data_IF_345145355939
#
_entry.id   IF_345145355939
#
_cell.length_a   1.000
_cell.length_b   1.000
_cell.length_c   1.000
_cell.angle_alpha   90.00
_cell.angle_beta   90.00
_cell.angle_gamma   90.00
#
_symmetry.space_group_name_H-M   'P 1'
#
loop_
_entity.id
_entity.type
_entity.pdbx_description
1 polymer ?
#
# COMPACT_ATOMS: atom_id res chain seq x y z
N UNK A 1 2.69 -16.08 -45.73
CA UNK A 1 3.88 -16.82 -44.58
C UNK A 1 4.09 -18.40 -45.07
N UNK A 2 3.01 -19.39 -45.14
CA UNK A 2 2.85 -21.00 -45.17
C UNK A 2 3.67 -20.90 -46.55
N UNK A 3 3.16 -20.53 -47.72
CA UNK A 3 3.99 -20.74 -49.15
C UNK A 3 5.42 -20.95 -49.16
N UNK A 4 5.79 -20.10 -47.93
CA UNK A 4 7.45 -19.87 -48.03
C UNK A 4 8.13 -20.99 -47.00
N UNK A 5 7.49 -22.04 -45.94
CA UNK A 5 7.64 -23.24 -45.15
C UNK A 5 7.63 -24.51 -46.40
N UNK A 6 6.31 -24.56 -47.21
CA UNK A 6 6.86 -25.52 -48.16
C UNK A 6 7.91 -25.42 -49.45
N UNK A 7 8.89 -24.79 -49.38
CA UNK A 7 9.63 -24.67 -50.42
C UNK A 7 11.37 -25.12 -49.51
N UNK A 8 11.37 -25.32 -47.89
CA UNK A 8 12.01 -25.85 -47.39
C UNK A 8 12.26 -27.06 -47.16
N UNK A 9 13.68 -28.00 -46.86
CA UNK A 9 13.79 -29.28 -46.45
C UNK A 9 12.89 -29.39 -45.23
N UNK A 10 11.89 -30.52 -44.94
CA UNK A 10 11.41 -31.07 -43.58
C UNK A 10 12.47 -30.66 -42.45
N UNK A 11 13.35 -30.90 -42.19
CA UNK A 11 14.15 -30.19 -40.59
C UNK A 11 14.09 -28.91 -40.46
N UNK A 12 14.69 -28.08 -41.60
CA UNK A 12 14.59 -26.50 -41.73
C UNK A 12 13.34 -26.20 -41.50
N UNK A 13 11.94 -26.79 -41.84
CA UNK A 13 10.85 -26.78 -41.36
C UNK A 13 10.25 -26.59 -40.27
N UNK A 14 10.75 -27.83 -39.65
CA UNK A 14 10.49 -28.14 -37.98
C UNK A 14 11.18 -27.29 -37.21
N UNK A 15 12.99 -26.89 -37.48
CA UNK A 15 13.65 -26.05 -36.37
C UNK A 15 12.84 -24.84 -36.51
N UNK A 16 12.23 -23.90 -37.42
CA UNK A 16 12.05 -22.75 -37.97
C UNK A 16 10.57 -22.74 -37.07
N UNK A 17 9.97 -24.07 -37.19
CA UNK A 17 8.70 -23.48 -36.56
C UNK A 17 8.96 -23.79 -35.36
N UNK A 18 9.42 -24.49 -34.47
CA UNK A 18 9.83 -24.62 -33.04
C UNK A 18 10.35 -23.55 -32.80
N UNK A 19 11.03 -22.85 -33.07
CA UNK A 19 11.91 -21.36 -32.72
C UNK A 19 10.61 -20.67 -32.85
N UNK A 20 9.66 -20.84 -33.57
CA UNK A 20 8.88 -19.45 -33.65
C UNK A 20 7.95 -19.35 -32.57
N UNK A 21 7.52 -20.82 -32.35
CA UNK A 21 6.64 -21.01 -30.60
C UNK A 21 7.22 -20.85 -29.57
N UNK A 22 9.11 -21.10 -29.58
CA UNK A 22 9.88 -20.73 -28.50
C UNK A 22 9.56 -19.33 -28.31
N UNK A 23 9.89 -18.79 -28.88
CA UNK A 23 10.25 -17.34 -29.16
C UNK A 23 8.90 -16.55 -28.44
N UNK A 24 7.63 -17.11 -28.94
CA UNK A 24 5.97 -16.52 -28.95
C UNK A 24 6.33 -17.06 -27.51
N UNK A 25 7.03 -17.91 -26.59
CA UNK A 25 6.10 -18.15 -25.26
C UNK A 25 7.61 -17.51 -24.53
N UNK A 26 8.62 -17.40 -24.98
CA UNK A 26 9.85 -16.48 -24.05
C UNK A 26 9.33 -15.09 -24.08
N UNK A 27 8.78 -14.32 -25.21
CA UNK A 27 8.34 -13.24 -25.02
C UNK A 27 7.11 -13.00 -23.91
N UNK A 28 6.45 -13.92 -24.06
CA UNK A 28 5.02 -14.12 -23.19
C UNK A 28 5.41 -14.53 -21.81
N UNK A 29 6.71 -15.15 -21.38
CA UNK A 29 7.02 -15.04 -20.25
C UNK A 29 7.43 -13.98 -19.43
N UNK A 30 8.32 -13.28 -20.72
CA UNK A 30 9.26 -12.58 -20.18
C UNK A 30 8.16 -11.31 -19.78
N UNK A 31 6.86 -10.54 -20.31
CA UNK A 31 5.75 -10.14 -20.35
C UNK A 31 5.46 -10.15 -19.12
N UNK A 32 4.96 -11.44 -18.36
CA UNK A 32 4.16 -11.90 -16.89
C UNK A 32 5.50 -11.48 -16.33
N UNK A 33 6.64 -11.91 -16.46
CA UNK A 33 7.51 -11.04 -15.06
C UNK A 33 7.85 -9.55 -15.39
N UNK A 34 7.66 -8.59 -16.36
CA UNK A 34 7.49 -7.59 -15.99
C UNK A 34 6.06 -6.89 -15.10
N UNK A 35 5.28 -7.57 -15.77
CA UNK A 35 3.84 -6.97 -14.76
C UNK A 35 3.89 -7.90 -13.57
N UNK A 36 4.11 -8.91 -12.88
CA UNK A 36 4.95 -9.09 -11.76
C UNK A 36 5.52 -8.31 -11.00
N UNK A 37 6.75 -7.73 -11.61
CA UNK A 37 7.80 -6.85 -10.64
C UNK A 37 7.01 -5.65 -10.92
N UNK A 38 6.71 -5.00 -11.72
CA UNK A 38 4.99 -3.76 -11.18
C UNK A 38 4.33 -4.31 -10.58
N UNK A 39 3.60 -4.77 -10.09
CA UNK A 39 2.55 -5.68 -9.02
C UNK A 39 3.57 -4.95 -7.73
N UNK A 40 4.70 -6.07 -7.75
CA UNK A 40 5.40 -6.28 -6.32
C UNK A 40 5.84 -4.46 -5.77
N UNK A 41 5.93 -4.11 -6.51
CA UNK A 41 6.98 -2.65 -6.32
C UNK A 41 5.68 -1.80 -5.86
N UNK A 42 4.39 -1.64 -6.96
CA UNK A 42 3.77 -0.74 -6.92
C UNK A 42 2.26 -1.11 -5.47
N UNK A 43 2.20 -2.42 -4.83
CA UNK A 43 1.92 -2.96 -3.50
C UNK A 43 2.89 -2.48 -2.76
N UNK A 44 3.92 -2.80 -2.83
CA UNK A 44 5.30 -2.27 -1.57
C UNK A 44 4.81 -0.87 -1.10
N UNK A 45 5.23 0.39 -2.44
CA UNK A 45 4.29 1.19 -2.17
C UNK A 45 3.00 1.56 -1.46
N UNK A 46 2.11 0.99 -1.86
CA UNK A 46 0.75 1.20 -1.76
C UNK A 46 0.90 0.47 0.29
N UNK A 47 1.43 -0.53 0.64
CA UNK A 47 2.00 -1.06 1.73
C UNK A 47 2.89 0.00 3.12
N UNK A 48 3.72 0.55 2.33
CA UNK A 48 4.83 1.35 3.20
C UNK A 48 4.19 2.74 3.22
N UNK A 49 3.44 3.71 2.56
CA UNK A 49 2.69 4.86 2.39
C UNK A 49 1.19 5.10 2.95
N UNK A 50 0.26 4.02 2.86
CA UNK A 50 -0.89 4.21 3.77
C UNK A 50 -1.52 2.95 4.09
N UNK A 51 -0.84 1.48 3.80
CA UNK A 51 -1.21 0.52 5.01
C UNK A 51 -0.57 0.90 7.16
N UNK A 52 0.61 0.85 6.49
CA UNK A 52 1.60 1.31 7.83
C UNK A 52 1.30 2.14 8.54
N UNK A 53 1.21 3.41 7.83
CA UNK A 53 0.88 4.58 8.59
C UNK A 53 -0.28 4.56 9.00
N UNK A 54 -1.63 3.98 8.92
CA UNK A 54 -2.46 3.83 9.77
C UNK A 54 -2.34 3.35 11.12
N UNK A 55 -1.55 2.80 11.14
CA UNK A 55 -1.31 1.96 12.69
C UNK A 55 0.07 2.82 12.97
N UNK A 56 0.61 3.73 12.34
CA UNK A 56 1.54 4.53 13.38
C UNK A 56 0.31 5.84 13.74
N UNK A 57 -0.53 6.16 12.81
CA UNK A 57 -1.88 6.63 13.16
C UNK A 57 -2.26 7.03 14.14
N UNK A 58 -2.90 5.43 14.70
CA UNK A 58 -3.78 5.06 15.54
C UNK A 58 -2.89 5.16 16.49
N UNK A 59 -1.88 4.70 16.68
CA UNK A 59 -1.14 4.97 17.84
C UNK A 59 -0.54 6.70 18.51
N UNK A 60 -0.40 7.36 17.71
CA UNK A 60 -0.67 8.19 17.64
C UNK A 60 -1.94 9.09 18.29
N UNK A 61 -2.76 8.69 17.89
CA UNK A 61 -3.59 9.02 18.24
C UNK A 61 -4.20 8.42 19.74
N UNK A 62 -4.14 7.32 20.04
CA UNK A 62 -4.10 6.83 21.41
C UNK A 62 -2.90 7.85 22.43
N UNK A 63 -1.96 7.68 22.30
CA UNK A 63 -0.97 8.57 23.08
C UNK A 63 -1.61 9.79 22.77
N UNK A 64 -1.81 10.84 22.50
CA UNK A 64 -2.75 11.81 22.44
C UNK A 64 -3.48 11.96 23.57
N UNK A 65 -4.48 10.58 23.44
CA UNK A 65 -5.70 10.48 24.80
C UNK A 65 -5.14 10.17 25.72
N UNK A 66 -3.96 9.32 25.83
CA UNK A 66 -2.91 8.98 27.58
C UNK A 66 -2.75 10.75 27.78
N UNK A 67 -2.10 11.43 26.94
CA UNK A 67 -1.82 12.51 27.50
C UNK A 67 -2.88 13.10 28.05
N UNK A 68 -3.91 13.44 27.38
CA UNK A 68 -4.92 14.11 28.04
C UNK A 68 -5.12 13.47 29.43
N UNK A 69 -5.27 11.72 29.53
CA UNK A 69 -5.73 11.14 30.53
C UNK A 69 -5.05 11.06 31.91
N UNK A 70 -3.37 11.36 31.61
CA UNK A 70 -2.37 11.49 32.19
C UNK A 70 -2.28 13.61 32.98
N UNK A 71 -2.98 14.39 32.17
CA UNK A 71 -3.12 15.68 32.61
C UNK A 71 -4.25 15.57 33.69
N UNK A 72 -5.66 15.06 33.31
CA UNK A 72 -6.45 14.87 34.22
C UNK A 72 -6.18 14.13 35.78
N UNK A 73 -5.13 13.05 35.42
CA UNK A 73 -4.99 12.63 36.87
C UNK A 73 -4.14 13.31 37.71
N UNK A 74 -3.40 13.69 36.94
CA UNK A 74 -2.74 14.87 37.79
C UNK A 74 -3.29 16.24 38.47
N UNK A 75 -4.43 16.44 37.79
CA UNK A 75 -5.62 17.54 38.59
C UNK A 75 -6.29 16.86 39.19
N UNK A 76 -6.42 15.85 39.42
CA UNK A 76 -8.12 15.23 40.24
C UNK A 76 -7.30 14.30 41.09
N UNK A 77 -6.05 14.04 41.52
CA UNK A 77 -5.66 13.39 42.42
C UNK A 77 -4.98 14.33 43.64
N UNK A 78 -5.48 13.78 44.71
CA UNK A 78 -5.70 14.33 45.85
C UNK A 78 -3.84 14.02 47.27
N UNK A 79 -3.35 13.16 46.20
CA UNK A 79 -1.70 12.52 46.60
C UNK A 79 -0.80 12.72 45.89
N UNK A 80 0.52 13.49 46.46
CA UNK A 80 1.67 13.76 46.12
C UNK A 80 2.49 12.96 45.08
N UNK A 81 2.17 11.51 45.56
CA UNK A 81 2.52 10.19 44.86
C UNK A 81 1.96 9.70 43.81
N UNK A 82 0.40 9.76 43.43
CA UNK A 82 -0.12 9.71 42.56
C UNK A 82 0.01 10.91 41.02
N UNK A 83 0.06 11.92 42.06
CA UNK A 83 0.34 13.35 40.78
C UNK A 83 1.85 13.18 40.33
N UNK A 84 2.56 12.40 40.81
CA UNK A 84 4.12 12.00 40.57
C UNK A 84 3.74 11.38 39.22
N UNK A 85 3.19 9.82 39.65
CA UNK A 85 3.44 8.94 38.46
C UNK A 85 2.28 9.92 37.64
N UNK A 86 1.10 9.91 37.63
CA UNK A 86 0.67 10.50 36.55
C UNK A 86 1.58 11.74 35.58
N UNK A 87 2.36 12.78 35.78
CA UNK A 87 3.28 13.55 35.61
C UNK A 87 4.51 12.29 34.64
N UNK A 88 4.97 11.08 35.47
CA UNK A 88 6.11 10.41 34.24
C UNK A 88 5.02 9.79 33.25
N UNK A 89 3.87 9.53 33.32
CA UNK A 89 2.84 8.88 32.76
C UNK A 89 2.68 9.87 31.14
N UNK A 90 2.74 11.37 31.89
CA UNK A 90 2.37 12.57 30.80
C UNK A 90 3.71 12.65 30.30
N UNK A 91 4.70 13.01 30.12
CA UNK A 91 5.73 12.40 29.86
C UNK A 91 5.85 11.51 29.01
N UNK A 92 5.69 10.55 29.03
CA UNK A 92 5.84 9.32 28.20
C UNK A 92 5.33 9.28 27.14
N UNK A 93 3.62 9.95 27.50
CA UNK A 93 2.62 10.18 26.28
C UNK A 93 3.44 11.17 25.34
N UNK A 94 3.82 12.37 26.03
CA UNK A 94 4.06 13.23 25.03
C UNK A 94 5.15 13.14 24.18
N UNK A 95 6.25 12.16 24.69
CA UNK A 95 7.67 11.05 24.06
C UNK A 95 6.51 10.62 22.85
N UNK A 96 5.89 9.58 23.16
CA UNK A 96 5.33 8.42 22.31
C UNK A 96 4.44 9.42 21.48
N UNK A 97 4.05 9.91 21.42
CA UNK A 97 3.02 10.78 20.84
C UNK A 97 4.01 11.69 19.75
N UNK A 98 5.02 12.04 19.85
CA UNK A 98 5.96 13.39 19.08
C UNK A 98 6.50 11.98 18.74
N UNK A 99 7.11 10.78 18.86
CA UNK A 99 7.83 9.65 17.95
C UNK A 99 7.20 8.89 16.98
N UNK A 100 5.83 9.09 17.21
CA UNK A 100 4.77 8.29 16.22
C UNK A 100 4.58 9.90 15.10
N UNK A 101 4.48 10.82 15.65
CA UNK A 101 4.10 12.02 14.30
C UNK A 101 5.68 12.09 13.59
N UNK A 102 6.69 11.88 14.00
CA UNK A 102 7.96 11.64 13.23
C UNK A 102 8.04 10.24 12.41
N UNK A 103 7.83 9.35 12.58
CA UNK A 103 7.75 8.12 11.78
C UNK A 103 6.62 8.37 10.75
N UNK A 104 5.61 8.90 11.34
CA UNK A 104 3.64 9.43 10.10
C UNK A 104 4.85 10.10 9.16
N UNK A 105 5.57 11.46 9.44
CA UNK A 105 5.63 12.51 8.26
C UNK A 105 6.23 12.39 6.92
N UNK A 106 7.46 10.90 6.85
CA UNK A 106 7.82 10.75 5.73
C UNK A 106 6.81 9.99 4.97
N UNK A 107 5.93 9.45 5.25
CA UNK A 107 5.14 9.06 4.67
C UNK A 107 3.93 9.89 4.33
N UNK A 108 3.94 10.69 4.12
CA UNK A 108 2.98 11.88 3.80
C UNK A 108 3.16 13.24 3.19
N UNK A 109 3.82 12.08 1.55
CA UNK A 109 3.73 12.04 0.12
C UNK A 109 3.20 12.92 -0.71
N UNK A 110 1.92 13.12 -0.20
CA UNK A 110 0.86 14.01 -1.03
C UNK A 110 1.17 15.41 -0.80
N UNK A 111 0.41 16.68 -0.86
CA UNK A 111 0.70 18.08 -0.76
C UNK A 111 -0.31 18.01 0.23
N UNK A 112 -1.99 17.20 0.45
CA UNK A 112 -2.81 17.06 1.27
C UNK A 112 -2.64 16.71 2.24
N UNK A 113 -1.48 15.37 2.23
CA UNK A 113 -1.22 14.57 3.68
C UNK A 113 -0.11 15.59 4.47
N UNK A 114 1.02 16.45 3.87
CA UNK A 114 1.80 17.33 4.30
C UNK A 114 0.94 18.45 4.95
N UNK A 115 -0.44 19.45 4.01
CA UNK A 115 -0.99 20.27 5.06
C UNK A 115 -1.80 19.48 6.28
N UNK A 116 -2.36 18.18 6.34
CA UNK A 116 -2.50 17.84 7.54
C UNK A 116 -1.42 17.56 8.51
N UNK A 117 -0.38 17.30 8.37
CA UNK A 117 1.01 17.11 9.15
C UNK A 117 0.85 18.80 10.12
N UNK A 118 1.13 19.69 8.84
CA UNK A 118 1.21 20.96 9.44
C UNK A 118 -0.06 21.45 11.02
N UNK A 119 -0.96 21.38 10.32
CA UNK A 119 -2.47 21.38 10.97
C UNK A 119 -2.34 20.79 12.48
N UNK A 120 -2.14 19.38 12.23
CA UNK A 120 -1.49 18.26 13.37
C UNK A 120 -0.26 19.55 14.14
N UNK A 121 0.77 19.55 13.64
CA UNK A 121 1.53 19.93 14.33
C UNK A 121 1.20 21.78 15.25
N UNK A 122 0.27 22.28 14.66
CA UNK A 122 0.07 23.40 14.79
C UNK A 122 -1.34 23.43 16.42
N UNK A 123 -1.90 22.48 15.89
CA UNK A 123 -3.18 22.37 17.05
C UNK A 123 -2.24 21.22 18.50
N UNK A 124 -1.04 20.89 18.01
CA UNK A 124 -0.85 19.84 19.18
C UNK A 124 0.52 21.07 19.57
N UNK A 125 1.01 21.82 19.26
CA UNK A 125 1.74 23.38 20.03
C UNK A 125 0.89 24.38 20.87
N UNK A 126 -0.47 24.43 20.05
CA UNK A 126 -1.98 24.99 20.87
C UNK A 126 -1.90 24.02 21.71
N UNK A 127 -2.40 23.00 22.21
CA UNK A 127 -3.24 22.32 23.25
C UNK A 127 -1.57 21.64 24.26
N UNK A 128 -0.24 21.61 23.64
CA UNK A 128 0.53 21.43 24.75
C UNK A 128 0.70 22.93 25.82
N UNK A 129 0.54 24.35 24.88
CA UNK A 129 0.77 25.17 26.09
C UNK A 129 -0.14 25.22 26.79
N UNK A 130 -1.08 25.17 26.67
CA UNK A 130 -2.40 25.31 27.49
C UNK A 130 -2.33 23.67 28.57
N UNK A 131 -1.89 23.04 28.22
CA UNK A 131 -2.21 21.71 29.36
C UNK A 131 -0.89 22.27 30.13
N UNK A 132 0.62 22.49 29.85
CA UNK A 132 1.68 22.62 30.17
C UNK A 132 1.22 23.58 31.74
N UNK A 133 0.20 24.75 31.28
CA UNK A 133 -0.31 25.86 32.63
C UNK A 133 -1.36 24.99 33.42
N UNK A 134 -2.27 24.24 32.44
CA UNK A 134 -3.38 23.31 33.47
C UNK A 134 -2.19 22.31 34.05
N UNK A 135 -1.13 21.93 33.94
CA UNK A 135 -0.55 21.24 34.95
C UNK A 135 0.50 21.92 36.10
N UNK A 136 0.58 23.37 35.95
CA UNK A 136 1.91 24.24 36.61
C UNK A 136 0.70 24.37 37.52
N UNK A 137 -0.67 24.81 37.48
CA UNK A 137 -1.51 25.01 38.69
C UNK A 137 -2.32 24.02 39.18
N UNK A 138 -2.24 23.08 38.53
CA UNK A 138 -3.46 21.76 39.25
C UNK A 138 -2.32 20.42 39.88
N UNK A 139 -1.05 20.50 39.34
CA UNK A 139 -0.31 19.31 40.37
C UNK A 139 -0.17 19.16 41.72
N UNK A 140 -1.05 19.72 42.19
CA UNK A 140 -0.55 19.86 43.92
C UNK A 140 -1.64 19.26 44.95
N UNK A 141 -2.05 19.20 45.79
CA UNK A 141 -3.03 18.47 46.99
C UNK A 141 -4.28 19.57 47.05
N UNK A 142 -3.80 21.07 46.86
CA UNK A 142 -4.50 21.98 46.79
C UNK A 142 -5.70 22.40 46.37
N UNK A 143 -6.72 22.01 47.19
CA UNK A 143 -8.35 21.77 46.39
C UNK A 143 -8.42 22.91 45.63
N UNK A 144 -8.07 24.42 46.53
CA UNK A 144 -8.35 25.11 45.45
C UNK A 144 -7.76 25.52 44.14
N UNK A 145 -6.55 25.62 44.05
CA UNK A 145 -5.78 25.22 43.03
C UNK A 145 -6.28 24.08 41.92
N UNK A 146 -6.56 23.14 42.31
CA UNK A 146 -7.33 21.60 41.75
C UNK A 146 -8.42 22.48 40.97
N UNK A 147 -9.29 22.91 41.48
CA UNK A 147 -10.40 23.02 41.39
C UNK A 147 -10.11 24.24 39.66
N UNK A 148 -9.62 25.24 40.32
CA UNK A 148 -9.00 26.24 39.29
C UNK A 148 -8.13 25.40 37.66
N UNK A 149 -7.41 24.70 38.02
CA UNK A 149 -7.03 23.80 36.93
C UNK A 149 -7.79 22.97 35.75
N UNK A 150 -8.73 22.15 36.65
CA UNK A 150 -10.27 21.92 36.22
C UNK A 150 -11.16 22.56 35.21
N UNK A 151 -11.39 24.13 36.17
CA UNK A 151 -11.63 24.73 34.97
C UNK A 151 -10.92 25.30 33.65
N UNK A 152 -9.63 25.73 33.90
CA UNK A 152 -8.93 26.03 32.78
C UNK A 152 -8.82 24.16 31.75
N UNK A 153 -8.92 23.43 32.29
CA UNK A 153 -8.99 22.47 31.68
C UNK A 153 -10.34 22.09 30.60
N UNK A 154 -11.28 22.21 31.08
CA UNK A 154 -12.47 22.44 30.52
C UNK A 154 -12.98 23.39 29.42
N UNK A 155 -12.30 24.85 30.09
CA UNK A 155 -12.59 25.88 29.28
C UNK A 155 -11.27 26.51 28.18
N UNK A 156 -10.27 25.46 28.65
CA UNK A 156 -8.96 25.79 27.40
C UNK A 156 -8.73 25.33 26.80
N UNK A 157 -8.43 24.37 27.69
CA UNK A 157 -7.90 22.96 27.06
C UNK A 157 -7.93 21.94 26.16
N UNK A 158 -9.74 21.65 26.66
CA UNK A 158 -10.47 20.73 25.87
C UNK A 158 -10.98 21.24 24.37
N UNK A 159 -11.33 22.49 24.38
CA UNK A 159 -11.43 22.89 22.78
C UNK A 159 -9.82 22.88 22.02
N UNK A 160 -8.62 22.85 22.41
CA UNK A 160 -7.47 22.71 21.64
C UNK A 160 -7.43 21.29 21.86
N UNK A 161 -7.48 20.03 22.45
CA UNK A 161 -7.66 18.70 22.38
C UNK A 161 -8.75 18.14 21.70
N UNK A 162 -9.57 19.05 21.23
CA UNK A 162 -10.57 18.58 20.62
C UNK A 162 -10.13 19.17 18.76
N UNK A 163 -9.35 19.82 18.59
CA UNK A 163 -8.82 20.60 17.13
C UNK A 163 -7.63 19.45 16.52
N UNK A 164 -6.98 19.07 17.75
CA UNK A 164 -6.02 18.13 17.73
C UNK A 164 -6.16 16.77 17.44
N UNK A 165 -7.79 16.35 17.86
CA UNK A 165 -8.24 14.83 17.84
C UNK A 165 -9.00 15.02 16.30
N UNK A 166 -9.29 16.12 15.71
CA UNK A 166 -10.36 16.12 14.64
C UNK A 166 -8.81 16.25 13.76
N UNK A 167 -8.06 16.92 13.74
CA UNK A 167 -6.79 17.34 12.92
C UNK A 167 -6.01 15.84 12.61
N UNK A 168 -5.83 14.73 13.32
CA UNK A 168 -5.79 13.37 13.40
C UNK A 168 -6.66 12.69 12.64
N UNK A 169 -7.87 12.44 13.13
CA UNK A 169 -8.58 11.91 12.36
C UNK A 169 -9.21 12.22 11.08
N UNK A 170 -8.95 13.48 10.61
CA UNK A 170 -8.54 14.29 9.28
C UNK A 170 -7.46 13.49 8.14
N UNK A 171 -6.60 13.58 9.27
CA UNK A 171 -5.14 12.72 8.35
C UNK A 171 -5.38 11.44 8.39
N UNK A 172 -6.16 10.21 9.23
CA UNK A 172 -6.26 9.10 9.50
C UNK A 172 -7.50 8.74 7.65
N UNK A 173 -8.42 9.63 7.97
CA UNK A 173 -9.36 9.67 7.05
C UNK A 173 -8.96 9.20 5.32
N UNK A 174 -7.60 10.50 5.55
CA UNK A 174 -7.11 11.11 4.40
C UNK A 174 -6.73 10.00 3.78
N UNK A 175 -5.92 9.43 4.69
CA UNK A 175 -4.54 8.10 4.53
C UNK A 175 -5.54 6.99 4.01
N UNK A 176 -6.55 6.46 4.95
CA UNK A 176 -7.34 5.41 4.18
C UNK A 176 -7.62 6.05 2.50
N UNK A 177 -8.06 6.93 2.25
CA UNK A 177 -9.08 7.53 0.70
C UNK A 177 -7.85 7.46 0.23
N UNK A 178 -6.81 7.85 -0.10
CA UNK A 178 -5.72 7.44 -0.90
C UNK A 178 -5.26 5.98 -0.81
N UNK A 179 -5.54 5.47 0.24
CA UNK A 179 -4.42 4.49 -0.17
C UNK A 179 -5.67 3.05 -0.79
N UNK A 180 -6.76 3.23 -0.55
CA UNK A 180 -8.30 2.97 -1.48
C UNK A 180 -8.13 3.03 -2.65
N UNK A 181 -7.75 4.78 -3.09
CA UNK A 181 -7.76 4.85 -4.41
C UNK A 181 -6.80 4.12 -5.04
N UNK A 182 -5.26 4.25 -4.50
CA UNK A 182 -4.33 3.80 -5.08
C UNK A 182 -4.33 2.09 -5.31
N UNK A 183 -5.02 1.72 -4.51
CA UNK A 183 -5.50 -0.10 -4.34
C UNK A 183 -6.29 -0.34 -5.68
N UNK A 184 -7.25 0.52 -5.63
CA UNK A 184 -8.69 0.48 -7.03
C UNK A 184 -7.19 0.62 -8.31
N UNK A 185 -7.01 2.05 -8.63
CA UNK A 185 -5.88 1.90 -9.67
C UNK A 185 -5.19 0.70 -9.85
N UNK A 186 -4.23 0.15 -9.17
CA UNK A 186 -3.71 -1.31 -9.31
C UNK A 186 -4.24 -2.10 -9.74
N UNK A 187 -5.81 -2.63 -9.44
CA UNK A 187 -6.48 -3.42 -9.24
C UNK A 187 -6.87 -3.42 -10.63
N UNK A 188 -7.19 -2.29 -10.99
CA UNK A 188 -7.56 -1.99 -12.88
C UNK A 188 -6.60 -2.34 -13.65
N UNK A 189 -5.15 -1.78 -13.25
CA UNK A 189 -4.43 -2.16 -13.58
C UNK A 189 -3.83 -3.23 -13.97
N UNK A 190 -4.09 -4.43 -12.71
CA UNK A 190 -3.97 -5.59 -13.11
C UNK A 190 -4.78 -6.39 -13.88
N UNK A 191 -6.60 -6.05 -13.59
CA UNK A 191 -7.38 -6.95 -14.57
C UNK A 191 -6.99 -6.40 -15.70
N UNK A 192 -6.63 -5.41 -16.23
CA UNK A 192 -5.82 -5.26 -17.72
C UNK A 192 -4.99 -5.77 -18.38
N UNK A 193 -4.10 -6.40 -17.46
CA UNK A 193 -2.87 -7.02 -18.03
C UNK A 193 -3.38 -8.48 -18.02
N UNK A 194 -3.59 -9.16 -17.10
CA UNK A 194 -4.30 -10.00 -17.22
C UNK A 194 -5.25 -10.69 -18.34
N UNK A 195 -6.39 -9.43 -18.40
CA UNK A 195 -7.00 -9.68 -19.91
C UNK A 195 -5.97 -9.68 -21.13
N UNK A 196 -4.88 -9.09 -21.05
CA UNK A 196 -4.01 -9.19 -22.23
C UNK A 196 -3.22 -10.64 -22.27
N UNK A 197 -2.54 -10.65 -21.49
CA UNK A 197 -2.54 -11.85 -21.49
C UNK A 197 -3.00 -13.38 -21.57
N UNK A 198 -4.48 -13.19 -21.62
CA UNK A 198 -5.21 -14.37 -22.00
C UNK A 198 -5.77 -14.07 -23.33
N UNK A 199 -5.60 -13.17 -24.10
CA UNK A 199 -5.89 -12.84 -25.41
C UNK A 199 -4.68 -13.25 -26.30
N UNK A 200 -3.29 -13.16 -25.54
CA UNK A 200 -1.88 -13.73 -25.74
C UNK A 200 -2.22 -14.94 -26.13
N UNK A 201 -2.35 -15.89 -25.36
CA UNK A 201 -2.33 -16.61 -25.05
C UNK A 201 -3.24 -17.33 -25.87
N UNK A 202 -4.50 -17.19 -25.99
CA UNK A 202 -5.48 -17.93 -26.96
C UNK A 202 -5.29 -17.67 -28.57
N UNK A 203 -4.65 -16.32 -28.66
CA UNK A 203 -3.93 -16.08 -30.40
C UNK A 203 -2.75 -16.79 -30.32
N UNK A 204 -1.94 -17.07 -29.52
CA UNK A 204 -0.80 -17.66 -29.56
C UNK A 204 -1.17 -19.18 -29.91
N UNK A 205 -2.29 -20.12 -28.76
CA UNK A 205 -2.49 -21.35 -29.13
C UNK A 205 -3.04 -21.74 -30.14
N UNK A 206 -3.73 -20.91 -31.05
CA UNK A 206 -4.92 -20.57 -32.66
C UNK A 206 -3.31 -20.71 -33.23
N UNK A 207 -2.47 -20.00 -32.99
CA UNK A 207 -1.48 -19.47 -33.95
C UNK A 207 -0.32 -21.30 -33.89
N UNK A 208 0.04 -21.54 -32.98
CA UNK A 208 0.46 -23.14 -32.67
C UNK A 208 0.13 -24.26 -33.32
N UNK A 209 -1.38 -24.41 -33.31
CA UNK A 209 -2.39 -25.28 -33.23
C UNK A 209 -1.90 -25.12 -34.98
N UNK A 210 -2.23 -24.10 -35.65
CA UNK A 210 -2.43 -23.80 -37.01
C UNK A 210 -1.35 -23.96 -37.88
N UNK A 211 -0.22 -24.05 -37.39
CA UNK A 211 1.18 -24.08 -37.79
C UNK A 211 1.30 -25.95 -38.24
N UNK A 212 0.94 -26.47 -36.45
CA UNK A 212 1.03 -27.73 -36.54
C UNK A 212 0.35 -28.81 -37.34
N UNK A 213 -0.46 -28.47 -37.60
CA UNK A 213 -1.55 -28.55 -39.36
C UNK A 213 -0.90 -28.80 -39.91
N UNK A 214 -0.05 -27.23 -40.13
CA UNK A 214 0.11 -27.16 -41.93
C UNK A 214 1.56 -27.88 -41.68
N UNK A 215 2.43 -28.46 -40.57
CA UNK A 215 3.73 -29.20 -41.01
C UNK A 215 3.02 -30.32 -40.99
N UNK A 216 1.81 -30.57 -39.78
CA UNK A 216 1.38 -32.36 -40.51
C UNK A 216 1.32 -32.54 -41.78
N UNK A 217 0.29 -31.91 -42.29
CA UNK A 217 -0.10 -31.85 -44.12
C UNK A 217 1.08 -32.29 -44.49
N UNK A 218 2.11 -31.13 -44.51
CA UNK A 218 3.78 -30.94 -45.33
C UNK A 218 4.02 -31.94 -44.99
N UNK A 219 4.12 -32.88 -44.55
CA UNK A 219 5.12 -34.12 -43.96
C UNK A 219 4.55 -35.62 -44.82
N UNK A 220 2.70 -35.55 -44.37
CA UNK A 220 2.23 -37.02 -44.54
C UNK A 220 2.13 -37.09 -46.14
N UNK A 221 1.55 -35.61 -46.64
CA UNK A 221 1.43 -35.90 -48.47
C UNK A 221 2.40 -36.35 -49.29
N UNK A 222 3.77 -35.78 -48.59
CA UNK A 222 4.93 -36.72 -49.38
C UNK A 222 5.06 -38.06 -48.82
N UNK A 223 5.17 -38.28 -47.97
CA UNK A 223 5.09 -39.82 -47.68
C UNK A 223 3.87 -40.67 -48.07
N UNK A 224 2.92 -40.70 -48.10
CA UNK A 224 1.89 -41.21 -48.50
C UNK A 224 1.98 -41.50 -50.32
N UNK A 225 2.59 -40.41 -50.96
CA UNK A 225 2.64 -40.50 -52.34
C UNK A 225 4.15 -41.05 -52.84
N UNK A 226 5.07 -41.46 -51.79
CA UNK A 226 6.36 -42.36 -52.01
C UNK A 226 5.84 -43.78 -51.45
N UNK A 227 4.79 -43.78 -50.44
CA UNK A 227 4.05 -45.24 -49.73
C UNK A 227 3.22 -45.63 -51.00
N UNK A 228 2.45 -44.75 -51.34
CA UNK A 228 1.37 -45.37 -52.98
C UNK A 228 2.48 -45.88 -54.37
N UNK A 229 3.79 -44.97 -54.29
CA UNK A 229 4.34 -45.39 -55.51
C UNK A 229 5.45 -46.24 -55.06
N UNK A 230 5.75 -47.07 -54.02
CA UNK A 230 6.12 -48.04 -53.43
C UNK A 230 5.50 -49.86 -53.52
N UNK A 231 4.27 -49.32 -53.30
CA UNK A 231 3.13 -50.19 -53.25
C UNK A 231 2.68 -50.49 -54.93
N UNK A 232 2.73 -49.74 -55.84
CA UNK A 232 2.10 -50.01 -57.19
C UNK A 232 3.23 -50.56 -57.98
N UNK A 233 5.13 -50.61 -57.58
CA UNK A 233 5.90 -50.93 -57.97
C UNK A 233 6.40 -52.76 -57.67
N UNK A 234 5.88 -52.94 -56.26
CA UNK A 234 5.68 -54.03 -55.74
C UNK A 234 4.42 -55.40 -56.45
#
# INVERSE_FOLDING_TARGET
MFKKLNKMKIGARLKKSFRQIILIFGILSALVVVIMLYTINNYGTILDNYAYPQGDIAMAMNESAEVRAASRGIVGYDSDSLIESMKEQHEQAVKSFEEYLEKIRPTMITKEGTACMDAIDKAWAEYKEVDAKVIEVGATTDTAKSLQAQRMMTDEAAPKYQALDDALQKLMALNISLGNAERAQLRTIMIAAITIIIIVIAVSTIYSNSLSVAISKSIEKPLNELKDRFITFA
#
